data_IF_511665035343
#
_entry.id   IF_511665035343
#
_cell.length_a   1.000
_cell.length_b   1.000
_cell.length_c   1.000
_cell.angle_alpha   90.00
_cell.angle_beta   90.00
_cell.angle_gamma   90.00
#
_symmetry.space_group_name_H-M   'P 1'
#
loop_
_entity.id
_entity.type
_entity.pdbx_description
1 polymer ?
#
# COMPACT_ATOMS: atom_id res chain seq x y z
N UNK A 1 0.59 -34.15 0.27
CA UNK A 1 0.21 -32.94 -0.86
C UNK A 1 0.37 -31.92 -0.75
N UNK A 2 1.60 -31.66 -1.00
CA UNK A 2 2.08 -30.18 -1.04
C UNK A 2 0.95 -29.21 -1.98
N UNK A 3 0.32 -28.28 -1.60
CA UNK A 3 -0.12 -27.32 -2.77
C UNK A 3 0.70 -26.60 -3.01
N UNK A 4 1.97 -26.02 -4.16
CA UNK A 4 2.22 -25.00 -4.19
C UNK A 4 0.93 -24.00 -4.89
N UNK A 5 1.04 -23.35 -4.19
CA UNK A 5 0.22 -22.01 -4.72
C UNK A 5 1.35 -20.94 -4.65
N UNK A 6 1.89 -21.05 -5.94
CA UNK A 6 2.25 -19.22 -6.50
C UNK A 6 1.42 -19.40 -7.34
N UNK A 7 0.39 -18.40 -7.36
CA UNK A 7 0.10 -17.11 -8.19
C UNK A 7 0.11 -15.82 -8.07
N UNK A 8 1.57 -15.54 -7.87
CA UNK A 8 1.91 -13.88 -7.57
C UNK A 8 1.01 -12.79 -8.16
N UNK A 9 0.89 -13.20 -9.26
CA UNK A 9 -0.55 -12.37 -10.00
C UNK A 9 -2.01 -12.17 -9.93
N UNK A 10 -2.56 -13.39 -9.33
CA UNK A 10 -3.66 -12.97 -8.96
C UNK A 10 -4.18 -12.05 -8.01
N UNK A 11 -4.67 -11.04 -8.41
CA UNK A 11 -6.15 -10.48 -7.58
C UNK A 11 -7.24 -11.26 -6.46
N UNK A 12 -6.67 -11.33 -5.57
CA UNK A 12 -7.58 -11.70 -4.58
C UNK A 12 -9.38 -10.77 -4.50
N UNK A 13 -10.60 -11.22 -4.41
CA UNK A 13 -11.19 -10.03 -3.58
C UNK A 13 -10.95 -9.68 -2.47
N UNK A 14 -11.11 -8.67 -1.82
CA UNK A 14 -11.30 -7.94 -0.18
C UNK A 14 -12.07 -8.65 0.76
N UNK A 15 -11.71 -8.73 1.82
CA UNK A 15 -12.16 -9.24 2.73
C UNK A 15 -13.67 -8.76 2.53
N UNK A 16 -14.85 -8.97 3.30
CA UNK A 16 -16.20 -7.68 3.63
C UNK A 16 -15.84 -7.12 4.33
N UNK A 17 -16.65 -5.97 4.42
CA UNK A 17 -16.84 -4.40 5.57
C UNK A 17 -15.40 -3.74 5.28
N UNK A 18 -14.22 -4.23 4.39
CA UNK A 18 -12.93 -3.46 5.08
C UNK A 18 -12.70 -2.52 4.68
N UNK A 19 -12.36 -1.37 5.37
CA UNK A 19 -12.04 0.25 5.73
C UNK A 19 -10.77 0.52 5.35
N UNK A 20 -10.53 1.53 4.07
CA UNK A 20 -9.11 1.05 4.15
C UNK A 20 -8.42 3.01 4.12
N UNK A 21 -7.60 3.43 4.64
CA UNK A 21 -7.08 4.67 4.73
C UNK A 21 -5.78 4.72 3.91
N UNK A 22 -5.95 5.69 3.24
CA UNK A 22 -4.85 6.34 2.44
C UNK A 22 -4.32 7.34 3.46
N UNK A 23 -2.92 7.74 3.59
CA UNK A 23 -1.67 8.76 4.40
C UNK A 23 -0.88 8.91 2.77
N UNK A 24 -1.17 9.81 2.75
CA UNK A 24 -0.01 10.26 1.18
C UNK A 24 0.85 11.19 1.45
N UNK A 25 1.73 11.40 0.97
CA UNK A 25 3.03 12.66 1.32
C UNK A 25 2.27 14.07 0.04
N UNK A 26 2.84 15.08 0.03
CA UNK A 26 2.22 16.24 -0.82
C UNK A 26 3.89 16.53 -1.70
N UNK A 27 4.58 15.88 -0.89
CA UNK A 27 6.29 16.01 -1.66
C UNK A 27 6.13 15.25 -2.88
N UNK A 28 6.41 15.78 -4.58
CA UNK A 28 6.12 14.89 -5.87
C UNK A 28 5.05 14.22 -5.63
N UNK A 29 3.84 15.72 -5.32
CA UNK A 29 2.76 14.91 -5.29
C UNK A 29 1.82 14.36 -6.42
N UNK A 30 2.46 14.51 -8.03
CA UNK A 30 2.01 13.45 -9.14
C UNK A 30 2.25 11.82 -9.35
N UNK A 31 3.66 11.88 -8.68
CA UNK A 31 4.30 10.59 -8.12
C UNK A 31 3.45 9.65 -7.01
N UNK A 32 2.74 10.61 -6.21
CA UNK A 32 2.16 9.99 -5.17
C UNK A 32 0.52 10.04 -5.28
N UNK A 33 0.04 10.82 -5.99
CA UNK A 33 -1.12 10.40 -6.73
C UNK A 33 -1.69 9.40 -7.43
N UNK A 34 -0.69 9.58 -8.50
CA UNK A 34 -0.57 8.19 -9.41
C UNK A 34 -0.71 7.13 -8.90
N UNK A 35 0.24 6.53 -7.67
CA UNK A 35 0.17 5.73 -6.95
C UNK A 35 -1.24 5.20 -5.98
N UNK A 36 -1.82 6.43 -5.34
CA UNK A 36 -2.97 6.48 -4.53
C UNK A 36 -3.92 5.84 -5.88
N UNK A 37 -3.74 6.69 -6.87
CA UNK A 37 -5.31 6.62 -8.10
C UNK A 37 -5.27 4.82 -8.62
N UNK A 38 -3.96 4.72 -8.74
CA UNK A 38 -3.66 2.85 -9.08
C UNK A 38 -4.43 2.15 -7.87
N UNK A 39 -3.23 2.01 -6.98
CA UNK A 39 -4.45 0.98 -5.68
C UNK A 39 -5.07 1.52 -5.45
N UNK A 40 -6.24 2.59 -5.74
CA UNK A 40 -7.50 2.76 -5.33
C UNK A 40 -8.69 1.90 -6.42
N UNK A 41 -8.03 2.02 -7.96
CA UNK A 41 -8.47 1.29 -8.95
C UNK A 41 -8.69 -0.71 -8.73
N UNK A 42 -7.67 -0.58 -7.81
CA UNK A 42 -7.09 -2.09 -7.31
C UNK A 42 -7.85 -2.50 -6.59
N UNK A 43 -8.30 -1.74 -5.73
CA UNK A 43 -9.09 -1.98 -4.40
C UNK A 43 -10.88 -2.10 -4.82
N UNK A 44 -10.96 -0.79 -5.46
CA UNK A 44 -12.18 -0.97 -6.41
C UNK A 44 -12.60 -2.29 -7.01
N UNK A 45 -11.73 -2.88 -8.12
CA UNK A 45 -11.28 -3.91 -8.79
C UNK A 45 -11.75 -5.35 -7.60
N UNK A 46 -11.15 -5.38 -6.71
CA UNK A 46 -10.78 -6.63 -5.46
C UNK A 46 -12.58 -6.56 -4.76
N UNK A 47 -13.21 -5.06 -5.12
CA UNK A 47 -14.69 -5.30 -4.21
C UNK A 47 -14.51 -3.84 -3.36
N UNK A 48 -13.73 -3.01 -2.91
CA UNK A 48 -14.08 -2.09 -2.10
C UNK A 48 -15.31 -1.19 -2.66
N UNK A 49 -15.97 -1.02 -1.62
CA UNK A 49 -17.17 0.72 -2.08
C UNK A 49 -16.02 1.53 -2.00
N UNK A 50 -15.94 2.67 -2.65
CA UNK A 50 -14.87 3.79 -2.98
C UNK A 50 -15.33 5.14 -1.72
N UNK A 51 -16.43 4.65 -0.89
CA UNK A 51 -17.07 5.33 0.68
C UNK A 51 -16.02 4.95 1.97
N UNK A 52 -15.25 3.62 1.71
CA UNK A 52 -14.90 3.10 2.66
C UNK A 52 -13.16 3.38 2.52
N UNK A 53 -12.77 4.26 1.17
CA UNK A 53 -11.64 4.45 0.78
C UNK A 53 -11.39 5.92 1.64
N UNK A 54 -10.63 6.28 2.14
CA UNK A 54 -10.20 7.78 2.50
C UNK A 54 -9.04 7.92 3.00
N UNK A 55 -8.63 9.25 2.41
CA UNK A 55 -7.18 9.88 2.27
C UNK A 55 -6.92 10.84 3.29
N UNK A 56 -5.62 10.55 3.84
CA UNK A 56 -5.24 12.07 4.80
C UNK A 56 -4.16 12.28 4.16
N UNK A 57 -3.60 13.67 3.55
CA UNK A 57 -2.29 14.26 2.97
C UNK A 57 -1.20 15.07 3.99
N UNK A 58 -0.33 14.28 3.90
CA UNK A 58 0.58 15.23 4.82
C UNK A 58 1.96 16.12 4.17
N UNK A 59 2.75 16.77 4.46
CA UNK A 59 3.86 17.53 3.51
C UNK A 59 4.85 16.60 3.11
N UNK A 60 5.55 15.71 3.81
CA UNK A 60 6.50 15.01 3.53
C UNK A 60 6.57 13.09 3.92
N UNK A 61 7.45 12.44 3.02
CA UNK A 61 7.26 10.76 3.91
C UNK A 61 7.52 10.91 5.38
N UNK A 62 8.35 11.57 6.05
CA UNK A 62 8.36 11.83 7.04
C UNK A 62 7.29 11.98 8.66
N UNK A 63 6.56 12.78 7.74
CA UNK A 63 5.00 13.02 8.98
C UNK A 63 4.00 12.01 8.56
N UNK A 64 4.39 10.61 7.72
CA UNK A 64 3.49 9.55 7.66
C UNK A 64 3.54 8.51 8.75
N UNK A 65 4.58 8.22 9.53
CA UNK A 65 4.70 7.79 10.61
C UNK A 65 3.55 7.75 11.73
N UNK A 66 3.56 9.11 11.75
CA UNK A 66 2.79 9.39 12.89
C UNK A 66 1.26 9.66 12.63
N UNK A 67 1.13 10.11 11.13
CA UNK A 67 -0.66 10.22 10.76
C UNK A 67 -1.13 8.93 10.58
N UNK A 68 -0.07 8.07 9.95
CA UNK A 68 -0.52 6.36 10.01
C UNK A 68 -0.91 5.77 11.22
N UNK A 69 -0.20 5.81 12.39
CA UNK A 69 -0.26 5.70 13.36
C UNK A 69 -2.00 5.62 14.08
N UNK A 70 -2.14 7.65 14.03
CA UNK A 70 -3.68 8.14 14.04
C UNK A 70 -4.61 7.38 13.55
N UNK A 71 -4.25 6.79 11.92
CA UNK A 71 -5.54 6.17 11.63
C UNK A 71 -5.52 4.73 11.66
N UNK A 72 -4.81 4.17 11.76
CA UNK A 72 -4.51 2.51 12.44
C UNK A 72 -5.18 2.29 13.57
N UNK A 73 -4.79 3.49 14.69
CA UNK A 73 -5.32 3.28 16.11
C UNK A 73 -7.30 3.20 16.03
N UNK A 74 -7.70 3.78 14.63
CA UNK A 74 -9.21 3.91 14.34
C UNK A 74 -9.89 2.56 14.46
N UNK A 75 -10.62 2.09 14.73
CA UNK A 75 -11.61 1.14 14.86
C UNK A 75 -12.13 0.57 13.40
N UNK A 76 -12.34 1.70 12.79
CA UNK A 76 -12.87 1.61 11.82
C UNK A 76 -12.14 1.67 10.03
N UNK A 77 -10.96 1.35 10.77
CA UNK A 77 -9.74 1.32 9.72
C UNK A 77 -9.08 -0.12 10.16
N UNK A 78 -8.95 -0.86 8.73
CA UNK A 78 -8.38 -1.85 8.81
C UNK A 78 -7.00 -2.07 7.77
N UNK A 79 -6.70 -1.16 7.05
CA UNK A 79 -5.04 -1.12 7.04
C UNK A 79 -5.02 0.49 6.22
N UNK A 80 -3.90 0.42 6.68
CA UNK A 80 -3.48 1.88 5.97
C UNK A 80 -2.73 2.01 5.12
N UNK A 81 -2.68 2.54 3.59
CA UNK A 81 -1.44 2.15 2.65
C UNK A 81 -0.96 4.20 3.14
N UNK A 82 0.41 3.85 2.88
CA UNK A 82 1.18 5.27 2.71
C UNK A 82 1.78 5.39 1.96
N UNK A 83 1.74 6.28 1.13
CA UNK A 83 2.50 6.96 -0.43
C UNK A 83 3.43 8.49 -0.25
N UNK A 84 4.38 8.11 -0.23
CA UNK A 84 5.77 8.96 -0.39
C UNK A 84 6.93 8.77 -1.36
N UNK A 85 7.63 9.59 -1.83
CA UNK A 85 9.15 9.45 -2.32
C UNK A 85 9.77 10.53 -1.68
N UNK A 86 10.89 9.72 -1.60
CA UNK A 86 12.28 9.92 -1.20
C UNK A 86 13.36 10.27 -2.29
N UNK A 87 13.97 11.22 -2.49
CA UNK A 87 14.24 11.41 -3.60
C UNK A 87 15.94 11.65 -3.07
N UNK A 88 17.17 11.12 -3.79
CA UNK A 88 18.46 11.34 -3.23
C UNK A 88 18.85 12.91 -3.46
N UNK A 89 19.53 13.44 -2.33
CA UNK A 89 19.92 14.92 -1.91
C UNK A 89 21.01 14.71 -2.61
N UNK A 90 21.75 16.09 -2.08
CA UNK A 90 23.41 16.08 -1.96
C UNK A 90 23.95 15.77 -0.66
N UNK A 91 23.35 15.12 -0.15
CA UNK A 91 23.69 15.24 1.88
C UNK A 91 22.64 13.93 1.63
N UNK A 92 23.25 13.19 3.05
CA UNK A 92 22.68 12.34 3.88
C UNK A 92 21.53 12.11 4.02
N UNK A 93 20.52 13.39 3.81
CA UNK A 93 19.31 13.51 4.28
C UNK A 93 18.31 12.37 4.10
N UNK A 94 18.43 12.14 2.34
CA UNK A 94 17.20 11.14 2.33
C UNK A 94 17.30 9.73 2.62
N UNK A 95 18.55 9.42 2.84
CA UNK A 95 18.93 8.02 3.86
C UNK A 95 18.35 8.18 5.24
N UNK A 96 18.40 9.48 6.10
CA UNK A 96 18.01 9.32 7.24
C UNK A 96 16.44 9.21 7.09
N UNK A 97 15.91 10.14 6.25
CA UNK A 97 14.19 10.56 6.44
C UNK A 97 14.02 8.71 5.87
N UNK A 98 14.67 8.15 4.80
CA UNK A 98 14.17 6.50 4.31
C UNK A 98 14.26 5.58 5.40
N UNK A 99 15.19 5.88 6.06
CA UNK A 99 15.18 4.51 7.30
C UNK A 99 14.40 5.24 8.38
N UNK A 100 14.19 6.13 8.93
CA UNK A 100 13.03 6.59 9.99
C UNK A 100 11.84 6.10 9.54
N UNK A 101 11.39 6.38 8.30
CA UNK A 101 10.18 6.44 7.71
C UNK A 101 9.86 4.65 7.38
N UNK A 102 10.42 3.76 7.49
CA UNK A 102 10.78 2.86 6.89
C UNK A 102 10.29 1.77 8.38
N UNK A 103 11.14 1.81 9.26
CA UNK A 103 11.08 1.60 10.91
C UNK A 103 9.79 1.95 11.44
N UNK A 104 9.45 3.59 11.25
CA UNK A 104 8.29 4.35 12.03
C UNK A 104 7.16 3.34 11.59
N UNK A 105 6.92 3.34 10.44
CA UNK A 105 5.48 2.53 9.39
C UNK A 105 5.67 1.03 10.28
N UNK A 106 6.43 0.42 10.07
CA UNK A 106 7.09 -1.15 10.46
C UNK A 106 6.30 -1.37 12.42
N UNK A 107 6.99 -0.13 12.56
CA UNK A 107 6.39 0.07 14.27
C UNK A 107 5.08 0.24 14.60
N UNK A 108 4.98 1.16 13.76
CA UNK A 108 3.14 1.27 14.04
C UNK A 108 2.35 0.10 13.54
N UNK A 109 2.93 -0.72 12.14
CA UNK A 109 2.01 -1.51 12.10
C UNK A 109 1.90 -2.88 13.20
N UNK A 110 2.95 -3.25 13.67
CA UNK A 110 3.27 -4.08 14.46
C UNK A 110 2.35 -3.50 16.13
N UNK A 111 2.12 -2.23 16.12
CA UNK A 111 1.99 -1.45 17.60
C UNK A 111 0.65 -1.38 17.53
N UNK A 112 -0.31 -1.60 16.41
CA UNK A 112 -1.62 -1.28 16.21
C UNK A 112 -2.04 -2.89 15.63
N UNK A 113 -1.34 -3.25 15.69
CA UNK A 113 -1.80 -4.66 14.68
C UNK A 113 -3.22 -4.51 13.56
N UNK A 114 -2.72 -3.70 12.81
CA UNK A 114 -3.28 -3.14 11.77
C UNK A 114 -2.34 -2.83 10.46
N UNK A 115 -2.04 -3.91 9.52
CA UNK A 115 -1.54 -3.30 8.37
C UNK A 115 -0.82 -2.33 7.39
N UNK A 116 -0.20 -1.61 8.23
CA UNK A 116 0.76 -0.53 7.24
C UNK A 116 1.75 -0.52 6.22
N UNK A 117 0.74 -0.36 4.92
CA UNK A 117 1.54 -0.62 3.85
C UNK A 117 2.89 0.22 3.30
N UNK A 118 3.78 -0.34 2.90
CA UNK A 118 5.41 0.78 2.83
C UNK A 118 4.97 1.46 1.11
N UNK A 119 4.28 1.74 1.08
CA UNK A 119 4.27 2.84 -0.50
C UNK A 119 5.21 3.77 -0.71
N UNK A 120 6.07 3.90 0.23
CA UNK A 120 7.50 5.09 -0.18
C UNK A 120 8.15 4.59 -0.73
N UNK A 121 8.70 5.14 -1.81
CA UNK A 121 9.45 5.10 -3.19
C UNK A 121 10.84 5.55 -2.52
N UNK A 122 11.81 5.26 -2.60
CA UNK A 122 13.13 5.65 -2.22
C UNK A 122 13.82 4.74 -3.69
N UNK A 123 14.58 6.38 -4.36
CA UNK A 123 14.62 6.92 -5.51
C UNK A 123 15.77 7.67 -5.74
N UNK A 124 17.24 7.25 -6.69
CA UNK A 124 18.24 7.98 -7.07
C UNK A 124 18.10 9.04 -8.01
N UNK A 125 16.88 9.17 -9.01
CA UNK A 125 16.20 9.92 -9.99
C UNK A 125 15.11 10.07 -10.27
N UNK A 126 14.20 11.05 -10.49
CA UNK A 126 13.04 11.20 -11.14
C UNK A 126 12.34 10.08 -11.87
N UNK A 127 13.66 9.61 -12.87
CA UNK A 127 13.12 8.75 -14.24
C UNK A 127 12.82 7.28 -12.99
N UNK A 128 13.28 7.17 -12.24
CA UNK A 128 13.16 6.20 -11.35
C UNK A 128 11.87 5.77 -10.62
N UNK A 129 11.20 7.55 -10.49
CA UNK A 129 9.95 7.43 -9.86
C UNK A 129 8.93 7.22 -10.74
N UNK A 130 9.26 7.56 -11.78
CA UNK A 130 8.08 7.69 -13.35
C UNK A 130 7.79 6.52 -13.44
N UNK A 131 9.59 5.73 -13.69
CA UNK A 131 9.02 4.19 -14.06
C UNK A 131 8.51 3.75 -12.80
N UNK A 132 8.29 4.19 -11.55
CA UNK A 132 7.80 2.89 -10.38
C UNK A 132 6.43 3.26 -10.08
N UNK A 133 5.93 4.12 -10.88
CA UNK A 133 4.55 4.80 -10.73
C UNK A 133 3.62 4.75 -11.76
N UNK A 134 3.97 4.78 -12.86
CA UNK A 134 3.82 4.20 -14.34
C UNK A 134 2.88 3.05 -14.62
N UNK A 135 2.06 2.91 -15.15
CA UNK A 135 1.44 1.94 -14.97
C UNK A 135 1.48 0.94 -15.89
N UNK A 136 1.84 -0.60 -15.90
CA UNK A 136 1.86 -1.66 -16.00
C UNK A 136 1.64 -1.67 -17.71
N UNK A 137 0.48 -1.39 -18.57
CA UNK A 137 0.38 -1.41 -19.55
C UNK A 137 1.29 -0.41 -20.44
N UNK A 138 1.17 0.41 -19.35
CA UNK A 138 2.45 1.51 -20.08
C UNK A 138 3.62 1.30 -19.97
N UNK A 139 4.42 0.30 -19.63
CA UNK A 139 5.47 -0.33 -19.30
C UNK A 139 6.51 0.27 -18.49
N UNK A 140 5.78 0.64 -17.20
CA UNK A 140 5.83 0.92 -15.42
C UNK A 140 5.86 -0.17 -14.82
N UNK A 141 5.76 -0.01 -13.76
CA UNK A 141 6.53 -0.97 -12.64
C UNK A 141 4.89 -0.94 -11.40
N UNK A 142 3.94 0.37 -11.96
CA UNK A 142 2.58 0.14 -10.89
C UNK A 142 3.07 -0.09 -9.83
N UNK A 143 3.69 0.82 -9.08
CA UNK A 143 3.80 0.69 -7.24
C UNK A 143 2.61 0.72 -6.50
N UNK A 144 1.64 1.52 -7.30
CA UNK A 144 0.15 1.62 -6.63
C UNK A 144 -0.72 0.02 -6.33
N UNK A 145 -0.77 -0.19 -7.48
CA UNK A 145 -1.04 -1.56 -7.82
C UNK A 145 -0.42 -2.67 -6.67
N UNK A 146 0.77 -2.80 -6.98
CA UNK A 146 1.32 -4.12 -5.60
C UNK A 146 1.04 -3.01 -4.67
N UNK A 147 0.69 -2.39 -3.84
CA UNK A 147 1.19 -1.72 -2.69
C UNK A 147 -0.92 -1.89 -2.27
N UNK A 148 -1.78 -2.25 -3.18
CA UNK A 148 -3.05 -2.33 -3.32
C UNK A 148 -3.11 -3.47 -2.67
N UNK A 149 -2.57 -4.82 -3.20
CA UNK A 149 -2.62 -6.24 -4.01
C UNK A 149 -2.13 -6.55 -2.50
N UNK A 150 -0.92 -6.18 -2.16
CA UNK A 150 -0.28 -6.36 -0.81
C UNK A 150 -1.44 -6.05 0.30
N UNK A 151 -2.05 -5.01 0.39
CA UNK A 151 -3.00 -4.70 1.52
C UNK A 151 -4.18 -6.06 1.44
N UNK A 152 -4.61 -6.26 0.56
CA UNK A 152 -5.34 -7.31 0.70
C UNK A 152 -5.28 -8.85 0.92
N UNK A 153 -3.99 -9.18 0.49
CA UNK A 153 -3.13 -10.01 0.93
C UNK A 153 -2.81 -10.29 2.19
N UNK A 154 -2.15 -9.50 3.22
CA UNK A 154 -1.92 -9.19 4.89
C UNK A 154 -3.11 -9.46 5.26
N UNK A 155 -4.53 -8.61 4.28
CA UNK A 155 -5.63 -8.96 5.44
C UNK A 155 -5.99 -10.10 5.21
N UNK A 156 -6.04 -10.87 4.16
CA UNK A 156 -6.55 -12.47 4.33
C UNK A 156 -5.43 -13.23 5.11
N UNK A 157 -3.98 -13.01 5.41
CA UNK A 157 -2.78 -13.72 6.28
C UNK A 157 -3.42 -13.71 7.74
N UNK A 158 -3.86 -12.15 8.02
CA UNK A 158 -4.57 -11.84 9.55
C UNK A 158 -5.14 -13.16 9.74
N UNK A 159 -6.52 -12.76 8.71
CA UNK A 159 -7.70 -13.72 8.87
C UNK A 159 -6.91 -15.33 8.75
N UNK A 160 -6.38 -15.91 8.31
CA UNK A 160 -5.90 -17.33 8.23
C UNK A 160 -4.86 -17.78 9.52
N UNK A 161 -4.17 -16.36 10.01
CA UNK A 161 -3.97 -16.43 11.45
C UNK A 161 -4.66 -16.67 12.78
N UNK A 162 -5.63 -15.96 11.78
CA UNK A 162 -6.75 -15.90 13.38
C UNK A 162 -7.94 -16.96 13.37
N UNK A 163 -7.36 -18.53 12.34
CA UNK A 163 -8.38 -19.58 12.05
C UNK A 163 -9.25 -19.39 11.02
N UNK A 164 -9.26 -18.47 10.28
CA UNK A 164 -10.34 -18.55 9.25
C UNK A 164 -9.77 -18.50 7.62
N UNK A 165 -10.25 -19.23 7.45
CA UNK A 165 -9.49 -19.60 5.81
C UNK A 165 -9.56 -18.61 4.98
N UNK A 166 -8.56 -18.82 4.26
CA UNK A 166 -8.27 -17.46 2.68
C UNK A 166 -9.62 -18.66 1.52
N UNK A 167 -9.89 -17.78 1.31
CA UNK A 167 -10.67 -17.84 -0.10
C UNK A 167 -10.29 -18.79 -1.10
N UNK A 168 -10.82 -19.79 -2.00
CA UNK A 168 -9.95 -20.42 -2.74
C UNK A 168 -9.70 -19.55 -4.13
N UNK A 169 -8.59 -19.57 -4.76
CA UNK A 169 -8.24 -18.33 -5.66
C UNK A 169 -9.45 -18.65 -6.48
N UNK A 170 -10.18 -17.43 -7.42
CA UNK A 170 -11.34 -17.77 -7.86
C UNK A 170 -10.05 -17.54 -9.43
N UNK A 171 -10.57 -18.91 -9.61
CA UNK A 171 -10.32 -19.34 -11.07
C UNK A 171 -11.10 -18.04 -12.41
N UNK A 172 -9.62 -17.35 -13.22
CA UNK A 172 -10.23 -16.56 -13.97
C UNK A 172 -11.41 -17.54 -14.67
N UNK A 173 -12.34 -17.65 -15.01
CA UNK A 173 -13.37 -17.64 -16.27
C UNK A 173 -12.85 -16.95 -17.59
N UNK A 174 -11.93 -17.41 -18.17
CA UNK A 174 -11.58 -17.09 -19.52
C UNK A 174 -12.62 -17.05 -20.54
N UNK A 175 -13.48 -16.28 -20.67
CA UNK A 175 -14.22 -15.64 -21.78
C UNK A 175 -13.75 -14.88 -22.53
#
# INVERSE_FOLDING_TARGET
MTRSVSSADTLLRLPRGQRIACCRSSYHSEFTRTMRDSALETLEAAGLDPQDFFETVVPGAFELPMVAGRLARREDVHAVLCFGLILKGKTEHDRHIAGAVAHGLMDVGIETETPVLFGVLTCNTIEQAEVRTRRRSEGGLDKGHEVAKAAIDVLWALKEAAGKPRPEEAEQEVK
#
